data_IF_957342063013
#
_entry.id   IF_957342063013
#
_cell.length_a   1.000
_cell.length_b   1.000
_cell.length_c   1.000
_cell.angle_alpha   90.00
_cell.angle_beta   90.00
_cell.angle_gamma   90.00
#
_symmetry.space_group_name_H-M   'P 1'
#
loop_
_entity.id
_entity.type
_entity.pdbx_description
1 polymer ?
#
# COMPACT_ATOMS: atom_id res chain seq x y z
N UNK A 1 -22.56 8.70 4.75
CA UNK A 1 -20.95 7.61 4.02
C UNK A 1 -21.22 6.36 4.30
N UNK A 2 -21.46 5.52 2.94
CA UNK A 2 -21.29 3.97 3.62
C UNK A 2 -19.61 3.67 2.69
N UNK A 3 -19.03 2.77 3.27
CA UNK A 3 -18.45 2.05 3.00
C UNK A 3 -17.84 1.09 2.55
N UNK A 4 -17.77 0.64 0.58
CA UNK A 4 -17.30 -0.78 0.60
C UNK A 4 -16.34 -1.39 0.59
N UNK A 5 -16.20 -2.61 0.90
CA UNK A 5 -14.77 -2.95 1.32
C UNK A 5 -14.70 -4.69 0.67
N UNK A 6 -13.56 -4.48 0.14
CA UNK A 6 -13.27 -5.75 -1.17
C UNK A 6 -12.99 -6.85 0.57
N UNK A 7 -13.93 -8.02 -0.61
CA UNK A 7 -13.56 -9.91 0.40
C UNK A 7 -12.41 -10.09 0.46
N UNK A 8 -11.15 -9.65 -0.40
CA UNK A 8 -10.17 -10.24 -0.31
C UNK A 8 -8.94 -9.87 0.71
N UNK A 9 -9.26 -8.80 1.61
CA UNK A 9 -9.16 -7.92 2.78
C UNK A 9 -8.43 -9.08 3.31
N UNK A 10 -7.07 -9.11 4.44
CA UNK A 10 -6.97 -10.21 5.18
C UNK A 10 -7.56 -10.01 6.77
N UNK A 11 -8.07 -11.38 6.76
CA UNK A 11 -8.94 -11.09 7.97
C UNK A 11 -8.80 -10.34 9.31
N UNK A 12 -7.46 -10.67 9.58
CA UNK A 12 -6.91 -9.71 10.52
C UNK A 12 -6.79 -8.38 10.67
N UNK A 13 -6.62 -7.90 9.16
CA UNK A 13 -6.28 -6.40 8.88
C UNK A 13 -7.85 -5.91 8.64
N UNK A 14 -8.71 -6.43 8.57
CA UNK A 14 -10.33 -6.19 7.87
C UNK A 14 -10.53 -5.77 9.67
N UNK A 15 -10.58 -6.84 10.45
CA UNK A 15 -10.68 -6.87 11.42
C UNK A 15 -10.65 -5.98 12.40
N UNK A 16 -9.36 -5.17 12.45
CA UNK A 16 -8.65 -3.77 12.88
C UNK A 16 -9.62 -2.62 12.64
N UNK A 17 -9.50 -2.87 11.12
CA UNK A 17 -9.79 -1.80 10.38
C UNK A 17 -11.79 -1.30 10.63
N UNK A 18 -12.08 -2.50 10.98
CA UNK A 18 -13.60 -2.71 11.17
C UNK A 18 -13.94 -2.14 12.48
N UNK A 19 -13.23 -2.27 13.48
CA UNK A 19 -13.38 -1.80 14.94
C UNK A 19 -13.04 -0.48 14.80
N UNK A 20 -12.35 0.06 13.71
CA UNK A 20 -11.73 1.68 13.50
C UNK A 20 -13.05 2.31 13.13
N UNK A 21 -13.49 1.47 12.12
CA UNK A 21 -15.24 1.94 11.43
C UNK A 21 -16.12 1.89 12.72
N UNK A 22 -16.76 1.26 13.24
CA UNK A 22 -17.33 0.76 14.35
C UNK A 22 -17.14 2.17 15.17
N UNK A 23 -16.09 2.34 15.78
CA UNK A 23 -15.73 3.23 16.67
C UNK A 23 -16.28 4.98 16.36
N UNK A 24 -15.87 4.86 15.22
CA UNK A 24 -16.30 6.51 14.37
C UNK A 24 -17.11 6.23 13.71
N UNK A 25 -18.68 5.36 13.64
CA UNK A 25 -19.88 5.50 13.43
C UNK A 25 -20.31 5.30 11.66
N UNK A 26 -19.18 4.60 11.18
CA UNK A 26 -19.17 4.70 9.97
C UNK A 26 -19.66 3.37 9.01
N UNK A 27 -20.92 3.34 8.60
CA UNK A 27 -21.70 2.25 7.91
C UNK A 27 -20.36 1.28 6.97
N UNK A 28 -20.57 -0.05 6.71
CA UNK A 28 -19.97 -0.66 5.66
C UNK A 28 -20.51 -2.28 5.34
N UNK A 29 -20.47 -1.91 4.28
CA UNK A 29 -20.50 -3.43 3.71
C UNK A 29 -19.08 -4.13 2.95
N UNK A 30 -19.34 -5.61 2.49
CA UNK A 30 -18.32 -6.27 2.25
C UNK A 30 -18.70 -7.41 0.56
N UNK A 31 -18.28 -6.57 -0.51
CA UNK A 31 -17.84 -7.37 -1.73
C UNK A 31 -16.52 -7.37 -1.90
N UNK A 32 -16.58 -8.40 -3.38
CA UNK A 32 -15.65 -7.84 -4.40
C UNK A 32 -15.71 -6.94 -5.08
N UNK A 33 -14.63 -6.33 -5.09
CA UNK A 33 -13.87 -5.05 -6.05
C UNK A 33 -13.58 -5.28 -7.24
N UNK A 34 -13.74 -4.00 -8.22
CA UNK A 34 -13.55 -4.29 -9.08
C UNK A 34 -11.59 -3.71 -9.35
N UNK A 35 -11.19 -2.42 -8.65
CA UNK A 35 -10.11 -2.63 -7.93
C UNK A 35 -10.12 -1.92 -6.93
N UNK A 36 -8.95 -1.86 -6.12
CA UNK A 36 -8.77 -1.25 -5.30
C UNK A 36 -9.74 -2.01 -3.80
N UNK A 37 -9.47 -1.98 -2.41
CA UNK A 37 -9.71 -2.30 -1.21
C UNK A 37 -10.58 -1.43 -0.61
N UNK A 38 -10.91 -0.40 -0.80
CA UNK A 38 -12.15 0.79 -0.55
C UNK A 38 -12.73 1.58 -1.12
N UNK A 39 -14.22 1.77 -1.12
CA UNK A 39 -14.34 3.18 -1.54
C UNK A 39 -15.57 3.04 -1.11
N UNK A 40 -16.40 4.54 -1.19
CA UNK A 40 -17.43 5.35 -1.01
C UNK A 40 -18.44 4.57 -1.92
N UNK A 41 -19.52 4.52 -1.21
CA UNK A 41 -20.66 4.74 -2.45
C UNK A 41 -21.37 5.98 -3.02
N UNK A 42 -20.72 6.89 -2.50
CA UNK A 42 -21.40 8.11 -2.28
C UNK A 42 -20.32 8.73 -3.68
N UNK A 43 -18.98 8.14 -3.74
CA UNK A 43 -18.40 8.93 -5.14
C UNK A 43 -17.14 7.48 -5.27
N UNK A 44 -17.34 6.79 -6.03
CA UNK A 44 -17.08 5.29 -6.72
C UNK A 44 -16.16 5.33 -7.60
N UNK A 45 -15.80 6.52 -7.88
CA UNK A 45 -14.31 6.76 -9.17
C UNK A 45 -13.33 7.33 -7.84
N UNK A 46 -13.46 7.15 -6.65
CA UNK A 46 -12.29 6.97 -6.00
C UNK A 46 -12.08 5.88 -4.92
N UNK A 47 -11.21 5.09 -5.20
CA UNK A 47 -10.75 4.05 -4.55
C UNK A 47 -9.51 4.15 -3.77
N UNK A 48 -9.54 3.50 -2.74
CA UNK A 48 -8.54 3.13 -1.98
C UNK A 48 -7.71 1.54 -1.90
N UNK A 49 -6.71 1.88 -2.51
CA UNK A 49 -5.85 0.36 -2.16
C UNK A 49 -4.66 0.22 -1.07
N UNK A 50 -4.73 -0.99 -0.26
CA UNK A 50 -4.17 -0.74 1.05
C UNK A 50 -2.65 -1.41 0.74
N UNK A 51 -1.83 -1.15 1.19
CA UNK A 51 -0.72 -1.83 2.17
C UNK A 51 -0.40 -1.70 3.22
N UNK A 52 0.41 -3.27 3.85
CA UNK A 52 0.93 -2.97 5.07
C UNK A 52 2.03 -2.18 5.66
N UNK A 53 2.76 -2.12 4.59
CA UNK A 53 3.83 -1.05 4.79
C UNK A 53 4.95 -0.80 3.81
N UNK A 54 5.73 -0.16 3.20
CA UNK A 54 6.74 -0.06 2.01
C UNK A 54 7.61 -1.35 2.02
N UNK A 55 7.62 -2.43 2.69
CA UNK A 55 7.95 -3.80 2.08
C UNK A 55 7.21 -4.69 1.08
N UNK A 56 6.01 -4.19 1.13
CA UNK A 56 4.80 -5.02 0.44
C UNK A 56 5.42 -3.97 -0.75
N UNK A 57 4.79 -2.60 -0.83
CA UNK A 57 4.91 -1.53 -1.92
C UNK A 57 6.23 -1.57 -2.79
N UNK A 58 7.06 -2.22 -2.38
CA UNK A 58 8.84 -2.05 -3.08
C UNK A 58 8.28 -3.43 -3.43
N UNK A 59 7.79 -4.62 -2.77
CA UNK A 59 7.66 -5.74 -3.51
C UNK A 59 7.14 -5.63 -4.59
N UNK A 60 5.64 -4.91 -4.43
CA UNK A 60 4.75 -4.97 -5.62
C UNK A 60 5.22 -4.42 -6.88
N UNK A 61 6.17 -3.06 -6.79
CA UNK A 61 6.45 -1.99 -7.69
C UNK A 61 8.06 -2.79 -8.45
N UNK A 62 8.56 -3.61 -7.89
CA UNK A 62 9.92 -4.49 -8.14
C UNK A 62 9.27 -5.85 -8.70
N UNK A 63 8.76 -6.80 -7.86
CA UNK A 63 8.62 -8.30 -8.00
C UNK A 63 7.42 -8.73 -9.13
N UNK A 64 6.25 -7.72 -8.28
CA UNK A 64 5.34 -8.10 -8.81
C UNK A 64 4.93 -6.91 -10.41
N UNK A 65 5.79 -6.43 -10.20
CA UNK A 65 5.03 -5.11 -11.48
C UNK A 65 3.81 -5.09 -12.54
N UNK A 66 4.01 -6.49 -13.12
CA UNK A 66 3.01 -6.26 -13.46
C UNK A 66 1.91 -6.64 -13.45
N UNK A 67 1.51 -7.34 -12.34
CA UNK A 67 0.51 -7.49 -11.33
C UNK A 67 -0.27 -5.93 -11.37
N UNK A 68 0.37 -5.20 -10.51
CA UNK A 68 0.57 -3.95 -10.24
C UNK A 68 0.15 -3.09 -11.24
N UNK A 69 0.66 -2.91 -11.68
CA UNK A 69 0.66 -2.27 -13.23
C UNK A 69 -1.00 -2.48 -14.08
N UNK A 70 -0.69 -3.59 -14.32
CA UNK A 70 -2.53 -3.62 -14.47
C UNK A 70 -3.63 -3.48 -13.59
N UNK A 71 -3.28 -3.29 -12.63
CA UNK A 71 -4.63 -2.92 -11.75
C UNK A 71 -4.52 -1.36 -11.86
N UNK A 72 -3.53 -0.77 -12.04
CA UNK A 72 -3.48 0.97 -11.78
C UNK A 72 -3.69 1.42 -13.60
N UNK A 73 -3.99 0.37 -14.52
CA UNK A 73 -3.98 0.42 -15.90
C UNK A 73 -5.67 0.11 -15.90
N UNK A 74 -6.32 -0.94 -15.13
CA UNK A 74 -7.89 -0.96 -15.29
C UNK A 74 -8.69 -0.18 -14.30
N UNK A 75 -7.85 0.81 -13.22
CA UNK A 75 -8.84 2.09 -13.10
C UNK A 75 -8.58 3.04 -13.77
N UNK A 76 -7.22 3.71 -14.62
CA UNK A 76 -7.52 4.19 -15.72
C UNK A 76 -8.58 3.99 -16.73
N UNK A 77 -8.65 3.23 -17.21
CA UNK A 77 -9.53 2.49 -18.33
C UNK A 77 -11.02 2.76 -17.93
N UNK A 78 -11.50 2.89 -16.40
CA UNK A 78 -12.46 3.21 -15.82
C UNK A 78 -12.64 4.52 -15.08
N UNK A 79 -12.27 5.49 -15.29
CA UNK A 79 -12.16 6.97 -14.78
C UNK A 79 -11.75 6.72 -13.51
N UNK A 80 -10.99 5.87 -12.60
CA UNK A 80 -10.87 5.86 -11.44
C UNK A 80 -9.79 6.39 -10.93
N UNK A 81 -10.16 6.98 -9.77
CA UNK A 81 -8.51 7.34 -9.09
C UNK A 81 -8.26 6.44 -7.97
N UNK A 82 -7.35 5.91 -7.92
CA UNK A 82 -6.31 5.37 -6.78
C UNK A 82 -5.76 6.01 -5.81
N UNK A 83 -5.85 6.29 -4.87
CA UNK A 83 -4.86 6.72 -3.63
C UNK A 83 -4.61 5.23 -3.02
N UNK A 84 -2.81 4.95 -3.17
CA UNK A 84 -2.29 3.60 -2.40
C UNK A 84 -1.93 4.44 -1.01
N UNK A 85 -2.69 3.60 0.00
CA UNK A 85 -2.87 3.69 1.81
C UNK A 85 -1.41 2.96 1.89
N UNK A 86 -0.27 3.72 2.34
CA UNK A 86 0.90 2.59 3.15
C UNK A 86 0.53 2.94 4.62
N UNK A 87 0.89 1.63 5.30
CA UNK A 87 0.83 1.27 6.45
C UNK A 87 1.99 1.45 7.72
N UNK A 88 3.19 2.05 6.81
CA UNK A 88 4.26 2.50 7.46
C UNK A 88 4.53 2.68 8.85
N UNK A 89 4.49 3.52 9.55
CA UNK A 89 4.30 3.90 10.81
C UNK A 89 5.15 5.53 10.62
N UNK A 90 5.00 5.22 11.96
CA UNK A 90 5.35 7.15 12.15
C UNK A 90 6.73 8.23 11.66
N UNK A 91 7.90 7.26 11.05
CA UNK A 91 9.17 7.22 10.49
C UNK A 91 8.60 8.01 9.30
N UNK A 92 7.96 7.49 8.30
CA UNK A 92 7.34 7.60 7.15
C UNK A 92 6.00 8.77 7.22
N UNK A 93 6.16 9.90 6.53
CA UNK A 93 4.70 10.64 6.54
C UNK A 93 4.72 10.99 5.10
N UNK A 94 5.44 11.07 4.44
CA UNK A 94 5.21 11.76 3.15
C UNK A 94 6.10 11.12 1.97
N UNK A 95 6.03 11.08 0.15
CA UNK A 95 6.79 10.32 -0.36
C UNK A 95 8.08 10.51 -0.38
N UNK A 96 8.35 11.87 0.11
CA UNK A 96 10.10 12.24 0.31
C UNK A 96 10.79 11.22 0.96
N UNK A 97 9.94 10.70 2.21
CA UNK A 97 10.65 9.96 3.50
C UNK A 97 10.86 8.96 2.46
N UNK A 98 10.30 8.49 1.80
CA UNK A 98 10.47 6.82 1.14
C UNK A 98 12.55 6.94 0.60
N UNK A 99 12.92 8.04 0.60
CA UNK A 99 13.91 8.05 -0.47
C UNK A 99 14.95 8.01 0.64
N UNK A 100 15.24 8.08 1.82
CA UNK A 100 15.88 7.78 3.30
C UNK A 100 15.18 6.24 3.42
N UNK A 101 14.15 5.77 3.31
CA UNK A 101 13.49 4.61 3.38
C UNK A 101 14.68 3.11 3.23
N UNK A 102 14.99 2.72 4.18
CA UNK A 102 16.28 1.38 4.65
C UNK A 102 15.77 -0.18 4.19
N UNK A 103 16.08 -0.50 2.93
CA UNK A 103 15.42 -1.45 2.57
C UNK A 103 15.77 -3.08 3.76
N UNK A 104 14.87 -3.74 4.15
CA UNK A 104 14.98 -4.76 5.64
C UNK A 104 15.84 -5.90 4.80
N UNK A 105 15.55 -6.18 3.38
CA UNK A 105 16.64 -7.29 2.93
C UNK A 105 17.64 -6.77 2.53
N UNK A 106 18.22 -5.37 2.05
CA UNK A 106 19.89 -4.97 1.59
C UNK A 106 20.00 -5.46 3.21
N UNK A 107 19.69 -5.38 4.01
CA UNK A 107 20.34 -5.18 5.65
C UNK A 107 20.27 -6.82 6.33
N UNK A 108 19.27 -7.54 5.71
CA UNK A 108 18.95 -8.74 7.00
C UNK A 108 19.80 -10.05 6.42
N UNK A 109 20.69 -10.20 7.44
CA UNK A 109 21.61 -11.16 7.43
C UNK A 109 21.23 -12.31 7.12
N UNK A 110 21.57 -13.40 6.17
CA UNK A 110 21.63 -14.74 6.48
C UNK A 110 22.85 -15.38 6.73
N UNK A 111 22.88 -16.98 6.92
CA UNK A 111 23.90 -17.53 7.24
C UNK A 111 23.17 -18.42 6.11
N UNK A 112 24.84 -18.94 5.24
CA UNK A 112 24.54 -19.91 4.02
C UNK A 112 26.07 -20.58 4.23
N UNK A 113 25.73 -21.95 3.73
CA UNK A 113 26.87 -22.64 4.38
C UNK A 113 27.50 -22.91 2.84
N UNK A 114 28.83 -22.35 2.62
CA UNK A 114 29.70 -22.74 0.86
C UNK A 114 30.93 -23.67 1.58
N UNK A 115 30.99 -24.51 0.51
CA UNK A 115 32.01 -25.27 1.14
C UNK A 115 32.10 -25.97 2.26
N UNK A 116 30.92 -26.39 3.21
CA UNK A 116 30.77 -26.97 4.53
C UNK A 116 30.92 -25.69 5.15
N UNK A 117 31.34 -24.60 5.30
CA UNK A 117 31.62 -23.56 6.22
C UNK A 117 30.19 -22.53 6.37
N UNK A 118 29.78 -22.23 7.24
CA UNK A 118 28.99 -21.31 7.45
C UNK A 118 29.76 -19.62 7.57
N UNK A 119 29.39 -19.00 6.18
CA UNK A 119 28.93 -17.71 5.79
C UNK A 119 28.04 -16.76 5.69
N UNK A 120 28.21 -15.66 6.26
CA UNK A 120 27.80 -14.80 6.61
C UNK A 120 27.27 -13.94 4.99
N UNK A 121 26.08 -13.86 4.83
CA UNK A 121 25.84 -12.91 3.82
C UNK A 121 24.36 -12.24 3.85
N UNK A 122 24.15 -11.01 2.76
CA UNK A 122 23.15 -10.13 3.16
C UNK A 122 22.02 -11.15 2.25
N UNK A 123 20.43 -10.66 2.67
CA UNK A 123 19.57 -11.76 1.85
C UNK A 123 19.44 -11.10 0.28
N UNK A 124 20.06 -10.41 -0.04
CA UNK A 124 19.79 -9.52 -1.28
C UNK A 124 20.58 -7.94 -1.84
N UNK A 125 22.15 -8.45 -1.96
CA UNK A 125 22.59 -7.22 -2.16
C UNK A 125 22.27 -6.04 -3.15
N UNK A 126 21.27 -6.49 -3.97
CA UNK A 126 20.94 -6.08 -5.17
C UNK A 126 19.42 -5.69 -5.18
N UNK A 127 18.51 -5.59 -3.27
CA UNK A 127 17.37 -5.19 -3.13
C UNK A 127 17.27 -3.62 -3.43
N UNK A 128 16.36 -3.27 -3.60
CA UNK A 128 15.93 -2.31 -4.57
C UNK A 128 15.77 -0.96 -2.69
N UNK A 129 16.60 -0.02 -3.10
CA UNK A 129 16.91 0.85 -1.93
C UNK A 129 15.76 1.93 -1.75
N UNK A 130 15.57 2.89 -0.91
CA UNK A 130 14.74 3.97 -0.84
C UNK A 130 14.72 5.22 -1.75
N UNK A 131 15.89 5.60 -2.40
CA UNK A 131 15.96 6.42 -3.62
C UNK A 131 15.76 5.69 -4.46
N UNK A 132 15.84 4.33 -5.16
CA UNK A 132 15.28 3.76 -6.13
C UNK A 132 13.56 3.33 -5.89
N UNK A 133 13.31 3.12 -4.95
CA UNK A 133 12.05 2.94 -4.49
C UNK A 133 11.25 4.39 -5.23
N UNK A 134 11.66 5.10 -4.38
CA UNK A 134 11.00 6.52 -4.29
C UNK A 134 11.01 7.37 -5.88
N UNK A 135 11.75 7.22 -6.49
CA UNK A 135 12.19 7.26 -8.03
C UNK A 135 10.64 6.38 -8.64
N UNK A 136 10.91 5.34 -8.45
CA UNK A 136 9.56 4.38 -9.38
C UNK A 136 8.50 4.85 -9.17
N UNK A 137 8.21 5.67 -7.52
CA UNK A 137 6.99 6.15 -7.10
C UNK A 137 6.23 7.52 -7.61
N UNK A 138 7.44 8.06 -7.93
CA UNK A 138 7.03 9.47 -8.31
C UNK A 138 7.18 8.72 -10.02
N UNK A 139 7.99 8.07 -10.26
CA UNK A 139 7.09 7.90 -11.74
C UNK A 139 5.61 7.01 -11.96
N UNK A 140 5.36 6.19 -11.18
CA UNK A 140 4.00 5.96 -10.97
C UNK A 140 2.70 6.75 -10.69
N UNK A 141 3.24 7.62 -9.70
CA UNK A 141 2.38 9.12 -9.41
C UNK A 141 2.19 9.47 -10.53
N UNK A 142 2.64 9.81 -11.29
CA UNK A 142 2.84 11.26 -12.62
C UNK A 142 1.88 10.19 -13.62
N UNK A 143 2.46 9.14 -14.13
CA UNK A 143 2.11 8.32 -15.47
C UNK A 143 0.89 7.68 -15.00
N UNK A 144 0.43 7.29 -13.90
CA UNK A 144 -0.78 6.64 -13.86
C UNK A 144 -1.74 7.69 -12.90
N UNK A 145 -1.65 8.94 -12.60
CA UNK A 145 -2.26 9.40 -11.87
C UNK A 145 -2.86 8.98 -10.66
N UNK A 146 -1.65 8.36 -9.65
CA UNK A 146 -2.07 7.56 -8.37
C UNK A 146 -1.39 8.53 -6.89
N UNK A 147 -2.14 8.57 -6.03
CA UNK A 147 -1.88 9.27 -5.24
C UNK A 147 -0.92 8.41 -3.95
N UNK A 148 -0.07 8.99 -3.26
CA UNK A 148 0.51 8.13 -1.95
C UNK A 148 0.27 8.46 -0.94
N UNK A 149 -0.26 7.86 0.18
CA UNK A 149 -0.34 8.22 1.58
C UNK A 149 0.01 7.75 2.48
N UNK A 150 -0.08 7.91 3.73
CA UNK A 150 1.07 7.19 4.81
C UNK A 150 0.16 7.28 5.97
N UNK A 151 0.28 6.11 7.16
CA UNK A 151 -0.46 6.80 8.11
C UNK A 151 -0.14 5.47 8.84
N UNK A 152 -0.24 5.24 10.50
CA UNK A 152 -0.36 4.42 11.25
C UNK A 152 -1.82 3.63 11.19
N UNK A 153 -0.70 2.13 11.82
CA UNK A 153 -2.14 1.23 11.82
C UNK A 153 -3.19 1.97 12.73
N UNK A 154 -3.02 2.31 13.64
CA UNK A 154 -3.86 2.89 14.58
C UNK A 154 -4.78 3.68 13.75
N UNK A 155 -4.35 4.83 12.93
CA UNK A 155 -5.73 5.54 12.37
C UNK A 155 -5.92 5.44 11.11
N UNK A 156 -5.83 4.33 10.56
CA UNK A 156 -6.12 3.66 9.09
C UNK A 156 -7.48 3.42 8.94
N UNK A 157 -8.61 3.66 9.60
CA UNK A 157 -9.94 3.66 9.32
C UNK A 157 -10.03 5.27 9.59
N UNK A 158 -9.65 5.80 10.05
CA UNK A 158 -9.78 7.45 10.15
C UNK A 158 -9.28 7.94 9.05
N UNK A 159 -8.16 7.43 8.37
CA UNK A 159 -7.66 7.75 6.93
C UNK A 159 -8.49 7.71 5.89
N UNK A 160 -8.57 6.77 5.85
CA UNK A 160 -9.92 5.86 4.74
C UNK A 160 -10.95 6.82 4.59
N UNK A 161 -11.27 7.22 5.90
CA UNK A 161 -12.90 8.22 6.16
C UNK A 161 -12.25 9.54 5.33
N UNK A 162 -11.24 10.03 5.61
CA UNK A 162 -10.44 11.19 5.05
C UNK A 162 -10.74 11.36 4.09
N UNK A 163 -9.89 10.39 3.50
CA UNK A 163 -9.41 10.37 2.05
C UNK A 163 -10.56 10.57 1.09
N UNK A 164 -11.80 9.13 1.62
CA UNK A 164 -13.11 9.01 0.70
C UNK A 164 -14.17 10.41 1.09
N UNK A 165 -13.86 10.89 1.55
CA UNK A 165 -14.61 12.28 1.83
C UNK A 165 -13.99 13.20 0.98
N UNK A 166 -12.92 13.83 0.98
CA UNK A 166 -11.92 14.52 0.31
C UNK A 166 -12.16 14.70 -1.24
N UNK A 167 -12.37 13.36 -1.60
CA UNK A 167 -12.89 13.61 -2.81
C UNK A 167 -14.54 14.03 -3.73
N UNK A 168 -15.04 14.64 -2.97
CA UNK A 168 -16.21 15.50 -2.36
C UNK A 168 -16.11 16.55 -3.46
#
# INVERSE_FOLDING_TARGET
MQIQVDTREHKKEWERIRTQFDDIGVKYFRSKMYVGDYQSLDNPRLVIDRKKDLKELCGNVCQQHERFKAELVRAIQQDIKIVILVEHGEDIKTLEDVYFWQNPRKHEIRWKTVNGRKVKTVCSEKAVDGMQLYKSLCTIRDRYNVDFVFCEKSETGKKIVEILNDGR
#
